data_IF_419959667680
#
_entry.id   IF_419959667680
#
_cell.length_a   1.000
_cell.length_b   1.000
_cell.length_c   1.000
_cell.angle_alpha   90.00
_cell.angle_beta   90.00
_cell.angle_gamma   90.00
#
_symmetry.space_group_name_H-M   'P 1'
#
loop_
_entity.id
_entity.type
_entity.pdbx_description
1 polymer ?
#
# COMPACT_ATOMS: atom_id res chain seq x y z
N UNK A 1 1.49 -5.71 38.13
CA UNK A 1 3.09 -6.11 37.68
C UNK A 1 2.75 -7.13 36.75
N UNK A 2 2.92 -7.53 35.43
CA UNK A 2 2.61 -8.62 34.57
C UNK A 2 3.79 -9.26 34.37
N UNK A 3 3.68 -10.64 34.48
CA UNK A 3 4.18 -11.41 34.51
C UNK A 3 4.56 -12.30 32.88
N UNK A 4 5.83 -11.94 32.65
CA UNK A 4 5.89 -12.00 31.20
C UNK A 4 6.54 -13.63 30.83
N UNK A 5 6.39 -14.22 31.89
CA UNK A 5 7.05 -15.92 31.41
C UNK A 5 5.82 -16.80 30.72
N UNK A 6 4.80 -16.06 30.83
CA UNK A 6 3.69 -16.69 29.80
C UNK A 6 3.92 -16.66 28.73
N UNK A 7 4.39 -15.22 28.02
CA UNK A 7 4.72 -14.62 26.70
C UNK A 7 5.56 -15.75 26.06
N UNK A 8 6.95 -15.63 26.47
CA UNK A 8 8.27 -16.67 26.53
C UNK A 8 8.22 -18.00 26.36
N UNK A 9 6.66 -18.59 27.10
CA UNK A 9 6.48 -19.92 26.78
C UNK A 9 5.84 -20.13 25.22
N UNK A 10 5.07 -19.22 25.29
CA UNK A 10 4.23 -18.85 23.68
C UNK A 10 5.43 -19.04 22.55
N UNK A 11 6.42 -17.99 22.66
CA UNK A 11 7.34 -17.46 21.71
C UNK A 11 8.05 -19.03 21.55
N UNK A 12 8.24 -19.62 22.68
CA UNK A 12 9.15 -20.55 22.37
C UNK A 12 10.69 -20.90 23.07
N UNK A 13 10.66 -19.78 23.42
CA UNK A 13 11.77 -19.57 24.47
C UNK A 13 12.44 -19.65 25.91
N UNK A 14 11.10 -20.56 26.29
CA UNK A 14 11.16 -20.60 27.80
C UNK A 14 10.71 -22.73 27.29
N UNK A 15 11.41 -23.20 28.30
CA UNK A 15 11.54 -24.63 28.21
C UNK A 15 10.20 -25.14 29.14
N UNK A 16 9.75 -26.29 28.62
CA UNK A 16 8.34 -26.65 29.62
C UNK A 16 8.70 -26.89 30.67
N UNK A 17 9.77 -27.41 31.50
CA UNK A 17 10.06 -27.87 32.78
C UNK A 17 10.13 -26.47 33.27
N UNK A 18 10.97 -25.49 33.44
CA UNK A 18 10.91 -24.19 33.77
C UNK A 18 9.90 -23.45 33.72
N UNK A 19 8.96 -23.61 32.74
CA UNK A 19 7.53 -23.06 33.22
C UNK A 19 6.58 -23.80 34.31
N UNK A 20 6.88 -25.12 34.41
CA UNK A 20 6.32 -25.64 35.16
C UNK A 20 6.50 -25.77 36.31
N UNK A 21 7.69 -25.43 36.89
CA UNK A 21 8.08 -24.95 37.71
C UNK A 21 7.69 -23.25 38.20
N UNK A 22 7.56 -22.31 37.14
CA UNK A 22 6.99 -21.42 37.53
C UNK A 22 5.56 -21.30 37.79
N UNK A 23 4.36 -22.14 37.58
CA UNK A 23 2.96 -22.33 37.32
C UNK A 23 3.12 -22.40 39.23
N UNK A 24 4.18 -23.03 39.83
CA UNK A 24 4.01 -23.20 41.13
C UNK A 24 3.93 -22.19 42.17
N UNK A 25 4.49 -20.60 41.50
CA UNK A 25 4.74 -19.55 42.19
C UNK A 25 3.65 -18.75 41.78
N UNK A 26 3.71 -18.74 40.34
CA UNK A 26 2.68 -17.51 40.11
C UNK A 26 1.29 -17.67 39.76
N UNK A 27 0.29 -16.83 40.61
CA UNK A 27 -1.22 -17.06 40.57
C UNK A 27 -1.48 -16.83 38.87
N UNK A 28 -0.28 -15.57 38.34
CA UNK A 28 -1.18 -14.65 36.82
C UNK A 28 -1.23 -16.02 35.91
N UNK A 29 -0.24 -16.45 36.18
CA UNK A 29 0.45 -17.45 34.87
C UNK A 29 -0.53 -18.70 34.88
N UNK A 30 -0.64 -19.41 36.13
CA UNK A 30 -1.91 -20.65 36.65
C UNK A 30 -3.11 -19.63 36.09
N UNK A 31 -4.08 -18.57 36.28
CA UNK A 31 -5.13 -18.30 35.45
C UNK A 31 -4.94 -17.88 34.16
N UNK A 32 -4.05 -17.86 33.47
CA UNK A 32 -3.72 -17.34 32.14
C UNK A 32 -3.91 -18.79 31.61
N UNK A 33 -3.17 -19.86 32.12
CA UNK A 33 -3.61 -21.41 31.85
C UNK A 33 -4.46 -21.70 31.64
N UNK A 34 -5.22 -21.82 32.73
CA UNK A 34 -6.94 -21.61 33.26
C UNK A 34 -7.41 -21.36 31.71
N UNK A 35 -7.29 -20.32 31.77
CA UNK A 35 -8.20 -19.49 30.91
C UNK A 35 -7.67 -20.12 29.08
N UNK A 36 -6.83 -20.29 28.73
CA UNK A 36 -6.21 -21.09 27.95
C UNK A 36 -7.00 -22.83 27.48
N UNK A 37 -6.99 -23.59 28.78
CA UNK A 37 -7.66 -24.41 28.81
C UNK A 37 -9.03 -24.61 28.54
N UNK A 38 -9.76 -23.61 29.38
CA UNK A 38 -10.77 -23.24 29.14
C UNK A 38 -11.52 -22.56 27.21
N UNK A 39 -10.78 -21.93 26.95
CA UNK A 39 -11.12 -21.66 25.45
C UNK A 39 -10.60 -23.01 24.25
N UNK A 40 -9.51 -23.87 24.87
CA UNK A 40 -9.13 -25.13 24.24
C UNK A 40 -10.38 -25.72 24.04
N UNK A 41 -11.48 -26.23 25.25
CA UNK A 41 -12.14 -26.94 25.90
C UNK A 41 -13.64 -26.54 24.80
N UNK A 42 -13.53 -24.96 24.72
CA UNK A 42 -15.27 -24.22 24.00
C UNK A 42 -14.79 -24.51 22.31
N UNK A 43 -13.52 -24.48 22.07
CA UNK A 43 -12.65 -24.60 20.58
C UNK A 43 -12.98 -25.62 20.08
N UNK A 44 -13.05 -27.70 21.11
CA UNK A 44 -13.63 -28.50 20.64
C UNK A 44 -15.36 -29.15 20.50
N UNK A 45 -15.92 -28.08 20.85
CA UNK A 45 -17.28 -28.04 20.91
C UNK A 45 -18.01 -27.01 19.68
N UNK A 46 -16.78 -26.51 18.92
CA UNK A 46 -17.37 -25.77 17.71
C UNK A 46 -17.75 -26.62 16.61
N UNK A 47 -18.44 -26.46 15.74
CA UNK A 47 -18.92 -27.69 14.65
C UNK A 47 -17.94 -27.78 13.60
N UNK A 48 -17.51 -29.07 13.49
CA UNK A 48 -16.29 -28.90 12.38
C UNK A 48 -17.13 -28.65 11.10
N UNK A 49 -15.78 -28.02 10.54
CA UNK A 49 -15.80 -27.70 9.24
C UNK A 49 -16.35 -28.60 8.56
N UNK A 50 -17.42 -28.55 7.49
CA UNK A 50 -18.19 -28.95 7.00
C UNK A 50 -17.56 -29.55 5.57
N UNK A 51 -17.16 -30.52 5.29
CA UNK A 51 -15.92 -30.70 4.27
C UNK A 51 -17.07 -30.29 2.65
N UNK A 52 -16.32 -29.38 2.01
CA UNK A 52 -17.20 -28.95 0.88
C UNK A 52 -16.30 -30.02 -0.42
N UNK A 53 -16.79 -30.91 -0.84
CA UNK A 53 -16.02 -31.52 -1.78
C UNK A 53 -16.38 -30.33 -2.95
N UNK A 54 -15.00 -30.67 -3.93
CA UNK A 54 -14.69 -29.61 -4.82
C UNK A 54 -14.15 -27.83 -4.71
N UNK A 55 -14.43 -27.77 -3.36
CA UNK A 55 -13.31 -26.73 -3.03
C UNK A 55 -12.25 -25.90 -3.59
N UNK A 56 -11.57 -27.02 -3.50
CA UNK A 56 -10.11 -27.02 -4.24
C UNK A 56 -10.08 -27.21 -5.67
N UNK A 57 -10.72 -28.11 -5.96
CA UNK A 57 -11.02 -28.24 -7.58
C UNK A 57 -11.09 -26.82 -8.19
N UNK A 58 -12.36 -26.18 -7.69
CA UNK A 58 -12.67 -24.71 -7.59
C UNK A 58 -11.67 -23.83 -7.73
N UNK A 59 -10.63 -23.87 -6.66
CA UNK A 59 -9.72 -22.76 -6.23
C UNK A 59 -8.59 -23.04 -7.18
N UNK A 60 -8.27 -24.51 -7.65
CA UNK A 60 -7.40 -24.65 -8.81
C UNK A 60 -7.30 -24.42 -10.06
N UNK A 61 -8.66 -24.30 -10.33
CA UNK A 61 -9.72 -23.59 -11.55
C UNK A 61 -9.34 -22.19 -11.74
N UNK A 62 -9.29 -21.30 -10.67
CA UNK A 62 -9.81 -19.87 -10.42
C UNK A 62 -7.99 -19.57 -11.12
N UNK A 63 -7.39 -20.19 -10.12
CA UNK A 63 -5.79 -19.78 -9.87
C UNK A 63 -4.68 -20.01 -11.31
N UNK A 64 -5.65 -21.60 -12.19
CA UNK A 64 -5.14 -21.55 -13.50
C UNK A 64 -5.97 -20.42 -14.68
N UNK A 65 -7.08 -19.87 -14.71
CA UNK A 65 -7.42 -19.19 -15.39
C UNK A 65 -7.30 -17.72 -14.89
N UNK A 66 -6.72 -17.53 -13.94
CA UNK A 66 -6.05 -16.19 -13.35
C UNK A 66 -4.67 -15.93 -13.90
N UNK A 67 -3.49 -16.85 -14.15
CA UNK A 67 -2.91 -17.41 -14.95
C UNK A 67 -2.35 -17.30 -16.28
N UNK A 68 -3.24 -17.85 -17.14
CA UNK A 68 -3.50 -17.79 -18.17
C UNK A 68 -4.18 -16.51 -18.18
N UNK A 69 -4.84 -15.66 -17.91
CA UNK A 69 -5.72 -13.94 -18.26
C UNK A 69 -4.66 -13.14 -18.13
N UNK A 70 -3.55 -13.45 -16.72
CA UNK A 70 -1.98 -12.22 -16.97
C UNK A 70 -1.06 -13.04 -17.85
N UNK A 71 -1.17 -12.00 -18.65
CA UNK A 71 0.48 -12.01 -19.64
C UNK A 71 1.00 -11.74 -18.53
N UNK A 72 2.31 -12.76 -18.10
CA UNK A 72 3.29 -12.53 -17.32
C UNK A 72 4.55 -12.11 -18.27
N UNK A 73 4.40 -10.85 -18.44
CA UNK A 73 5.52 -10.09 -19.11
C UNK A 73 7.03 -10.52 -18.05
N UNK A 74 7.19 -11.89 -17.83
CA UNK A 74 8.39 -12.05 -17.66
C UNK A 74 9.49 -11.71 -18.74
N UNK A 75 9.88 -10.20 -18.76
CA UNK A 75 10.68 -10.06 -19.61
C UNK A 75 11.88 -10.70 -18.96
N UNK A 76 12.38 -11.50 -19.22
CA UNK A 76 13.87 -11.99 -19.48
C UNK A 76 14.80 -10.89 -19.67
N UNK A 77 15.51 -10.20 -19.83
CA UNK A 77 16.74 -8.72 -19.72
C UNK A 77 17.63 -10.05 -19.75
N UNK A 78 18.04 -10.39 -20.99
CA UNK A 78 19.07 -10.71 -21.14
C UNK A 78 20.79 -9.45 -21.27
N UNK A 79 20.84 -9.69 -19.82
CA UNK A 79 22.45 -9.37 -20.05
C UNK A 79 23.00 -9.76 -20.60
N UNK A 80 23.20 -8.25 -21.46
CA UNK A 80 24.20 -8.44 -23.08
C UNK A 80 24.94 -7.05 -22.40
N UNK A 81 26.20 -7.20 -22.11
CA UNK A 81 27.53 -6.48 -22.14
C UNK A 81 27.68 -5.13 -23.02
N UNK A 82 27.45 -3.98 -22.63
CA UNK A 82 28.10 -2.44 -23.08
C UNK A 82 29.86 -3.14 -22.90
N UNK A 83 30.21 -3.41 -23.83
CA UNK A 83 31.25 -3.38 -24.11
C UNK A 83 31.89 -3.24 -25.66
N UNK A 84 31.64 -1.99 -26.37
CA UNK A 84 32.33 -1.48 -27.77
C UNK A 84 32.60 0.03 -27.10
N UNK A 85 33.79 0.25 -26.82
CA UNK A 85 34.71 1.44 -27.70
C UNK A 85 34.68 2.25 -28.60
N UNK A 86 34.05 3.48 -28.34
CA UNK A 86 34.11 3.78 -29.92
C UNK A 86 35.12 5.34 -29.66
N UNK A 87 36.29 5.60 -29.71
CA UNK A 87 36.63 6.58 -30.10
C UNK A 87 36.29 7.61 -31.09
N UNK A 88 36.91 8.77 -30.28
CA UNK A 88 36.38 10.43 -30.95
C UNK A 88 37.52 10.50 -31.69
N UNK A 89 37.28 11.11 -32.98
CA UNK A 89 38.49 11.92 -33.06
C UNK A 89 38.04 13.41 -33.91
N UNK A 90 38.78 14.30 -33.01
CA UNK A 90 38.83 15.43 -33.55
C UNK A 90 39.30 15.84 -34.91
N UNK A 91 38.40 16.88 -35.46
CA UNK A 91 39.39 17.47 -36.44
C UNK A 91 39.48 18.81 -35.99
N UNK A 92 40.44 19.73 -36.13
CA UNK A 92 40.61 21.60 -35.92
C UNK A 92 40.24 21.97 -37.48
N UNK A 93 40.14 23.51 -37.37
CA UNK A 93 40.24 24.41 -38.54
C UNK A 93 40.14 24.56 -39.73
N UNK A 94 39.56 25.59 -39.74
CA UNK A 94 39.70 26.68 -40.61
C UNK A 94 38.59 27.51 -40.68
N UNK A 95 38.68 29.17 -40.56
CA UNK A 95 37.53 30.10 -41.53
C UNK A 95 38.31 30.40 -42.65
N UNK A 96 37.77 31.17 -43.60
CA UNK A 96 36.53 31.61 -43.20
C UNK A 96 35.63 32.66 -44.58
N UNK A 97 34.41 33.26 -44.17
CA UNK A 97 34.04 34.05 -45.19
C UNK A 97 33.18 33.38 -46.18
N UNK A 98 31.48 34.48 -46.66
CA UNK A 98 31.05 35.67 -46.33
C UNK A 98 29.65 35.66 -46.85
N UNK A 99 28.60 36.40 -46.01
CA UNK A 99 27.13 37.02 -46.71
C UNK A 99 26.51 35.46 -47.05
N UNK A 100 25.17 35.90 -46.98
CA UNK A 100 24.43 36.62 -46.93
C UNK A 100 23.04 36.87 -45.88
N UNK A 101 22.15 37.63 -46.20
CA UNK A 101 20.88 37.79 -45.68
C UNK A 101 19.83 36.89 -45.96
N UNK A 102 19.54 36.39 -44.56
CA UNK A 102 17.44 36.55 -44.85
C UNK A 102 16.91 35.44 -44.07
N UNK A 103 16.08 35.75 -43.47
CA UNK A 103 15.26 34.99 -42.59
C UNK A 103 14.98 35.63 -40.93
N UNK A 104 15.31 36.97 -40.64
CA UNK A 104 14.44 37.07 -39.42
C UNK A 104 12.81 37.54 -39.67
N UNK A 105 12.49 36.17 -39.51
CA UNK A 105 10.69 36.15 -38.75
C UNK A 105 10.10 34.68 -38.53
N UNK A 106 10.50 34.26 -38.31
CA UNK A 106 10.13 32.87 -36.92
C UNK A 106 10.12 32.77 -36.19
N UNK A 107 10.13 33.40 -35.10
CA UNK A 107 10.11 33.28 -33.79
C UNK A 107 9.50 34.35 -32.74
N UNK A 108 8.02 33.89 -33.33
CA UNK A 108 7.00 34.40 -32.22
C UNK A 108 5.43 33.68 -32.14
N UNK A 109 5.35 32.21 -32.59
CA UNK A 109 4.47 30.94 -32.45
C UNK A 109 4.83 29.52 -31.48
N UNK A 110 6.63 29.56 -31.03
CA UNK A 110 7.20 28.55 -30.63
C UNK A 110 7.15 28.98 -29.03
N UNK A 111 6.62 29.58 -28.15
CA UNK A 111 6.83 29.96 -27.06
C UNK A 111 5.39 30.00 -25.95
N UNK A 112 4.45 29.20 -27.04
CA UNK A 112 3.28 28.96 -26.09
C UNK A 112 2.46 27.10 -26.15
N UNK A 113 3.17 27.25 -26.91
CA UNK A 113 3.35 25.94 -27.09
C UNK A 113 4.09 24.26 -26.25
N UNK A 114 5.42 25.36 -25.52
CA UNK A 114 6.27 24.48 -24.90
C UNK A 114 5.41 24.64 -23.58
N UNK A 115 4.88 25.42 -23.27
CA UNK A 115 4.43 26.14 -21.60
C UNK A 115 3.39 24.92 -20.95
N UNK A 116 2.31 25.43 -22.46
CA UNK A 116 0.92 23.96 -22.23
C UNK A 116 1.59 22.97 -22.13
N UNK A 117 2.62 22.46 -22.90
CA UNK A 117 2.76 20.60 -22.71
C UNK A 117 3.56 20.74 -21.41
N UNK A 118 4.70 21.56 -21.15
CA UNK A 118 5.33 21.29 -19.60
C UNK A 118 4.39 20.99 -18.81
N UNK A 119 3.33 21.80 -18.69
CA UNK A 119 2.45 22.05 -17.52
C UNK A 119 1.99 20.60 -17.28
N UNK A 120 1.23 20.15 -18.78
CA UNK A 120 0.23 18.51 -18.48
C UNK A 120 1.52 17.55 -18.60
N UNK A 121 2.83 17.87 -18.51
CA UNK A 121 3.67 16.62 -18.49
C UNK A 121 3.75 16.38 -17.56
N UNK A 122 3.75 17.45 -16.27
CA UNK A 122 4.06 16.91 -14.96
C UNK A 122 2.55 16.86 -14.38
N UNK A 123 1.61 17.03 -14.28
CA UNK A 123 0.63 16.54 -13.85
C UNK A 123 0.59 14.79 -13.83
N UNK A 124 0.79 14.50 -15.42
CA UNK A 124 0.79 12.79 -15.44
C UNK A 124 1.82 12.25 -15.28
N UNK A 125 3.24 12.95 -14.89
CA UNK A 125 4.07 11.94 -14.13
C UNK A 125 3.55 12.16 -12.60
N UNK A 126 2.87 12.61 -12.09
CA UNK A 126 2.60 12.47 -10.55
C UNK A 126 1.15 11.24 -10.09
N UNK A 127 0.58 10.77 -11.50
CA UNK A 127 0.09 9.50 -12.05
C UNK A 127 0.89 8.49 -12.73
N UNK A 128 2.11 8.35 -11.74
CA UNK A 128 2.88 7.08 -11.90
C UNK A 128 0.99 5.67 -11.77
N UNK A 129 1.35 5.03 -12.72
CA UNK A 129 0.29 3.75 -12.34
C UNK A 129 0.93 3.25 -10.89
N UNK A 130 0.19 3.17 -10.70
CA UNK A 130 -0.09 2.38 -9.00
C UNK A 130 -0.02 0.98 -9.19
N UNK A 131 1.03 0.47 -9.40
CA UNK A 131 1.22 -1.45 -9.03
C UNK A 131 0.77 -1.73 -7.64
N UNK A 132 -0.22 -2.46 -7.31
CA UNK A 132 -0.57 -2.92 -6.58
C UNK A 132 0.54 -4.07 -6.24
N UNK A 133 1.20 -3.57 -5.68
CA UNK A 133 2.15 -5.08 -5.21
C UNK A 133 2.19 -5.04 -3.84
N UNK A 134 1.18 -5.39 -3.41
CA UNK A 134 1.17 -5.22 -2.07
C UNK A 134 1.92 -6.71 -1.32
N UNK A 135 2.85 -6.71 -2.05
CA UNK A 135 3.76 -7.38 -1.20
C UNK A 135 4.82 -6.68 -1.02
N UNK A 136 4.81 -5.36 -0.12
CA UNK A 136 5.55 -4.71 0.23
C UNK A 136 6.76 -5.44 1.27
N UNK A 137 7.61 -5.62 0.84
CA UNK A 137 8.67 -6.32 2.06
C UNK A 137 9.66 -4.65 3.11
N UNK A 138 8.32 -4.57 4.37
CA UNK A 138 8.66 -3.69 5.35
C UNK A 138 9.60 -3.85 6.16
N UNK A 139 10.53 -5.06 6.00
CA UNK A 139 11.82 -4.85 6.67
C UNK A 139 12.89 -4.46 6.23
N UNK A 140 12.92 -3.44 5.28
CA UNK A 140 14.10 -2.60 5.01
C UNK A 140 13.54 -1.41 5.24
N UNK A 141 14.82 -0.57 5.75
CA UNK A 141 14.68 1.20 6.32
C UNK A 141 14.00 1.96 4.53
N UNK A 142 14.25 1.59 3.76
CA UNK A 142 14.28 2.49 2.81
C UNK A 142 13.08 1.67 2.12
N UNK A 143 12.15 0.43 2.17
CA UNK A 143 10.98 -0.03 2.00
C UNK A 143 10.20 0.82 3.11
N UNK A 144 10.79 0.99 4.27
CA UNK A 144 9.72 1.97 5.27
C UNK A 144 9.40 3.00 4.65
N UNK A 145 10.59 3.65 4.45
CA UNK A 145 10.27 5.41 3.73
C UNK A 145 9.35 5.36 2.92
N UNK A 146 9.39 4.78 1.49
CA UNK A 146 8.62 4.65 0.68
C UNK A 146 6.70 4.51 0.93
N UNK A 147 6.92 3.53 2.00
CA UNK A 147 5.83 3.55 2.37
C UNK A 147 4.77 5.00 3.15
N UNK A 148 5.58 5.43 4.19
CA UNK A 148 5.73 6.60 4.66
C UNK A 148 5.46 7.89 3.71
N UNK A 149 5.80 7.66 2.54
CA UNK A 149 5.94 8.70 1.57
C UNK A 149 3.87 8.56 1.27
N UNK A 150 4.12 7.14 0.67
CA UNK A 150 2.33 7.06 0.21
C UNK A 150 1.68 7.19 1.09
N UNK A 151 1.41 6.71 2.23
CA UNK A 151 1.02 7.41 3.49
C UNK A 151 0.85 9.17 3.61
N UNK A 152 1.68 9.57 3.61
CA UNK A 152 1.52 10.91 3.32
C UNK A 152 0.76 11.31 1.96
N UNK A 153 0.82 10.89 0.90
CA UNK A 153 -0.12 11.03 -0.77
C UNK A 153 -1.26 11.24 -0.19
N UNK A 154 -1.50 9.60 0.41
CA UNK A 154 -2.74 9.31 0.72
C UNK A 154 -3.35 10.48 1.83
N UNK A 155 -2.95 10.94 2.79
CA UNK A 155 -3.65 11.76 3.38
C UNK A 155 -3.65 12.90 2.55
N UNK A 156 -2.52 13.35 1.90
CA UNK A 156 -2.89 14.59 1.11
C UNK A 156 -4.15 14.66 0.13
N UNK A 157 -4.29 13.33 -0.29
CA UNK A 157 -5.22 12.97 -1.42
C UNK A 157 -6.68 13.14 -1.12
N UNK A 158 -6.76 12.51 0.49
CA UNK A 158 -7.93 12.11 1.26
C UNK A 158 -8.57 13.49 1.38
N UNK A 159 -7.56 14.63 2.04
CA UNK A 159 -8.23 15.67 2.18
C UNK A 159 -8.85 17.01 1.25
N UNK A 160 -8.47 16.95 0.05
CA UNK A 160 -8.66 17.64 -1.40
C UNK A 160 -9.75 16.76 -1.10
N UNK A 161 -9.96 15.31 -1.60
CA UNK A 161 -11.36 14.83 -1.90
C UNK A 161 -12.64 14.74 -1.15
N UNK A 162 -12.20 14.88 0.53
CA UNK A 162 -13.04 15.29 1.10
C UNK A 162 -14.02 16.83 1.32
N UNK A 163 -12.66 17.70 0.97
CA UNK A 163 -13.65 18.80 0.76
C UNK A 163 -14.43 18.70 -0.52
N UNK A 164 -14.00 17.81 -1.79
CA UNK A 164 -14.87 17.80 -2.91
C UNK A 164 -16.07 17.04 -1.93
N UNK A 165 -16.31 16.16 -1.65
CA UNK A 165 -17.44 14.92 -1.03
C UNK A 165 -18.26 15.63 -0.12
N UNK A 166 -17.69 16.86 0.57
CA UNK A 166 -18.94 17.81 1.35
C UNK A 166 -19.45 18.36 0.83
N UNK A 167 -19.17 18.85 -0.64
CA UNK A 167 -20.38 19.30 -1.58
C UNK A 167 -21.59 18.28 -1.95
N UNK A 168 -20.50 16.99 -2.27
CA UNK A 168 -21.63 16.40 -2.70
C UNK A 168 -22.53 15.49 -2.31
N UNK A 169 -22.14 15.23 -0.51
CA UNK A 169 -23.07 15.14 0.28
C UNK A 169 -24.32 15.86 0.51
N UNK A 170 -24.09 17.46 0.12
CA UNK A 170 -25.12 18.21 0.30
C UNK A 170 -26.20 17.87 -1.10
N UNK A 171 -25.87 17.46 -2.21
CA UNK A 171 -26.53 16.97 -3.24
C UNK A 171 -27.51 15.87 -3.22
N UNK A 172 -26.52 14.94 -2.83
CA UNK A 172 -27.08 13.45 -2.55
C UNK A 172 -28.29 12.63 -2.08
N UNK A 173 -29.17 12.22 -2.04
CA UNK A 173 -30.13 11.26 -1.65
C UNK A 173 -29.79 10.77 -0.16
N UNK A 174 -30.64 11.28 0.55
CA UNK A 174 -30.28 11.00 2.59
C UNK A 174 -30.45 9.98 2.18
N UNK A 175 -30.27 8.63 1.90
CA UNK A 175 -30.45 7.15 2.13
C UNK A 175 -29.28 6.83 2.02
N UNK A 176 -28.39 7.61 0.51
CA UNK A 176 -26.91 6.89 -0.11
C UNK A 176 -26.34 7.89 0.83
N UNK A 177 -26.48 9.31 1.38
CA UNK A 177 -25.11 9.87 1.89
C UNK A 177 -25.40 9.27 3.29
N UNK A 178 -26.27 8.69 3.99
CA UNK A 178 -26.21 7.88 5.60
C UNK A 178 -25.18 6.63 5.36
N UNK A 179 -25.28 6.04 4.10
CA UNK A 179 -24.76 4.58 3.80
C UNK A 179 -22.98 5.27 3.93
N UNK A 180 -22.65 6.33 2.84
CA UNK A 180 -21.24 6.59 2.91
C UNK A 180 -20.86 7.09 3.82
N UNK A 181 -21.84 8.16 4.80
CA UNK A 181 -21.09 8.77 6.09
C UNK A 181 -20.63 7.64 6.87
N UNK A 182 -21.67 6.45 7.15
CA UNK A 182 -21.42 5.06 8.07
C UNK A 182 -19.93 4.38 7.52
N UNK A 183 -19.92 4.49 6.30
CA UNK A 183 -18.66 3.59 5.21
C UNK A 183 -17.56 4.48 5.74
N UNK A 184 -17.64 5.79 5.77
CA UNK A 184 -16.19 6.74 5.99
C UNK A 184 -15.75 6.66 7.24
N UNK A 185 -17.37 6.14 8.27
CA UNK A 185 -16.86 6.73 9.93
C UNK A 185 -16.39 5.57 10.66
N UNK A 186 -16.19 4.39 10.03
CA UNK A 186 -16.31 3.28 10.14
C UNK A 186 -14.13 3.06 9.49
N UNK A 187 -14.25 3.33 7.94
CA UNK A 187 -13.18 3.29 8.01
C UNK A 187 -12.15 4.74 8.95
N UNK A 188 -12.82 5.79 9.83
CA UNK A 188 -11.98 6.68 10.23
C UNK A 188 -11.72 5.88 11.49
N UNK A 189 -12.27 5.27 12.34
CA UNK A 189 -12.27 4.55 13.25
C UNK A 189 -11.53 3.32 13.09
N UNK A 190 -11.25 2.77 12.31
CA UNK A 190 -9.92 1.94 11.71
C UNK A 190 -8.70 2.74 11.50
N UNK A 191 -8.86 3.81 10.98
CA UNK A 191 -7.49 4.64 11.06
C UNK A 191 -7.02 5.10 12.19
N UNK A 192 -7.95 5.32 13.09
CA UNK A 192 -7.43 6.17 14.45
C UNK A 192 -7.09 5.12 15.26
N UNK A 193 -7.36 3.85 15.59
CA UNK A 193 -6.73 2.54 15.86
C UNK A 193 -5.26 2.27 15.42
N UNK A 194 -4.93 2.28 14.17
CA UNK A 194 -4.09 2.22 13.58
C UNK A 194 -3.06 3.14 14.42
N UNK A 195 -3.21 4.03 14.32
CA UNK A 195 -2.53 5.62 14.78
C UNK A 195 -1.87 5.04 15.76
N UNK A 196 -3.13 4.85 17.25
CA UNK A 196 -2.67 4.44 18.45
C UNK A 196 -1.93 3.42 18.50
N UNK A 197 -2.02 2.27 17.59
CA UNK A 197 -1.24 1.16 18.29
C UNK A 197 0.33 1.58 17.37
N UNK A 198 0.58 2.25 16.67
CA UNK A 198 1.58 2.69 15.86
C UNK A 198 2.49 3.60 16.77
N UNK A 199 1.86 4.47 17.56
CA UNK A 199 1.85 5.13 18.90
C UNK A 199 3.34 4.71 19.82
N UNK A 200 2.52 3.45 20.08
CA UNK A 200 3.02 2.70 21.15
C UNK A 200 4.19 1.56 20.26
N UNK A 201 4.04 0.99 19.32
CA UNK A 201 4.82 0.63 18.13
C UNK A 201 5.11 0.95 17.11
N UNK A 202 6.25 1.72 16.50
CA UNK A 202 6.14 2.55 15.62
C UNK A 202 6.71 1.99 14.65
N UNK A 203 7.48 0.55 14.87
CA UNK A 203 8.30 -0.02 13.73
C UNK A 203 7.72 -1.49 13.61
N UNK A 204 6.35 -1.40 13.87
CA UNK A 204 5.37 -2.10 13.53
C UNK A 204 4.98 -2.52 12.23
N UNK A 205 5.69 -3.50 10.67
CA UNK A 205 5.27 -3.32 9.99
C UNK A 205 3.46 -3.51 9.53
N UNK A 206 3.29 -4.35 10.00
CA UNK A 206 1.94 -5.26 10.25
C UNK A 206 1.03 -3.80 10.07
N UNK A 207 0.70 -3.49 11.30
CA UNK A 207 -0.06 -2.39 11.79
C UNK A 207 0.42 -1.20 10.64
N UNK A 208 1.59 -0.95 10.22
CA UNK A 208 1.55 0.01 9.07
C UNK A 208 1.13 -0.59 7.74
N UNK A 209 1.27 -1.25 7.51
CA UNK A 209 0.61 -1.92 6.44
C UNK A 209 -0.96 -1.92 6.32
N UNK A 210 -1.62 -2.42 7.11
CA UNK A 210 -3.00 -2.24 7.66
C UNK A 210 -3.24 -0.56 7.33
N UNK A 211 -2.71 0.17 8.29
CA UNK A 211 -3.02 1.95 8.24
C UNK A 211 -2.71 2.12 6.58
N UNK A 212 -2.10 1.48 5.60
CA UNK A 212 -1.77 2.40 4.45
C UNK A 212 -3.20 2.00 3.65
N UNK A 213 -3.73 0.44 3.51
CA UNK A 213 -4.91 -0.13 3.51
C UNK A 213 -6.09 0.70 3.65
N UNK A 214 -6.36 0.68 4.73
CA UNK A 214 -7.45 2.01 5.41
C UNK A 214 -7.63 3.39 4.94
N UNK A 215 -6.16 3.41 4.61
CA UNK A 215 -6.08 5.05 3.88
C UNK A 215 -6.06 4.84 2.48
N UNK A 216 -6.02 3.87 1.55
CA UNK A 216 -6.35 3.62 0.48
C UNK A 216 -8.10 3.50 -0.15
N UNK A 217 -8.67 2.56 0.91
CA UNK A 217 -9.66 2.65 1.07
C UNK A 217 -10.57 3.64 1.21
N UNK A 218 -10.51 4.50 1.93
CA UNK A 218 -11.44 5.54 2.15
C UNK A 218 -10.87 6.68 1.05
N UNK A 219 -9.70 7.06 0.61
CA UNK A 219 -9.88 7.78 -0.63
C UNK A 219 -10.34 7.10 -1.34
N UNK A 220 -11.23 5.68 -2.31
CA UNK A 220 -11.28 5.18 -3.25
C UNK A 220 -12.91 5.53 -2.97
N UNK A 221 -13.50 5.09 -1.57
CA UNK A 221 -14.99 5.63 -0.82
C UNK A 221 -15.04 7.00 -1.49
N UNK A 222 -13.93 8.60 -0.97
CA UNK A 222 -14.19 9.48 -1.40
C UNK A 222 -14.53 9.77 -2.86
N UNK A 223 -13.50 9.10 -3.53
CA UNK A 223 -13.41 9.05 -5.08
C UNK A 223 -14.65 8.99 -5.38
N UNK A 224 -15.07 7.95 -5.30
CA UNK A 224 -16.32 7.22 -5.71
C UNK A 224 -17.71 8.00 -5.54
N UNK A 225 -17.62 8.61 -4.17
CA UNK A 225 -18.65 9.07 -3.99
C UNK A 225 -18.54 10.77 -5.25
N UNK A 226 -17.54 11.12 -5.34
CA UNK A 226 -17.22 12.71 -5.87
C UNK A 226 -17.80 11.95 -7.14
N UNK A 227 -17.50 10.71 -7.70
CA UNK A 227 -17.55 10.42 -9.32
C UNK A 227 -19.05 10.11 -9.67
N UNK A 228 -19.88 10.04 -8.65
CA UNK A 228 -21.24 9.57 -8.54
C UNK A 228 -22.18 10.66 -9.53
N UNK A 229 -21.84 11.86 -9.76
CA UNK A 229 -22.33 12.86 -10.43
C UNK A 229 -22.04 12.71 -11.86
N UNK A 230 -21.21 12.63 -12.46
CA UNK A 230 -20.54 12.50 -13.60
C UNK A 230 -21.18 10.89 -14.40
#
# INVERSE_FOLDING_TARGET
MSCDIYQKRESGDLDEVSFQRHLRVCAECQQRLQQDEELLKLAEQLERPMPSPHLWDRIEASLHEEAATQPVSAAQTPLSSAAQSTSLPMPQDSAPTQHTHARAWIYRIAAVLVVSIGLGSGYIHLQAPVQTDVTVSLYSPAALEKVRDRERQYVAAIEELEQMADVQFDEMELDLMLLYRDKIQTIDTQIARCLEALHNNPANTHIRRYLLLALQDKRETLQEIVQLEL
#
